data_IF_488034304576
#
_entry.id   IF_488034304576
#
_cell.length_a   1.000
_cell.length_b   1.000
_cell.length_c   1.000
_cell.angle_alpha   90.00
_cell.angle_beta   90.00
_cell.angle_gamma   90.00
#
_symmetry.space_group_name_H-M   'P 1'
#
loop_
_entity.id
_entity.type
_entity.pdbx_description
1 polymer ?
#
# COMPACT_ATOMS: atom_id res chain seq x y z
N UNK A 1 -19.76 -25.82 -22.24
CA UNK A 1 -18.86 -24.35 -22.37
C UNK A 1 -18.26 -24.21 -20.84
N UNK A 2 -18.54 -24.55 -19.72
CA UNK A 2 -17.53 -24.17 -18.73
C UNK A 2 -16.59 -24.87 -18.59
N UNK A 3 -16.54 -26.18 -19.29
CA UNK A 3 -15.04 -27.30 -19.23
C UNK A 3 -14.24 -26.23 -20.10
N UNK A 4 -14.44 -25.94 -21.41
CA UNK A 4 -13.85 -25.18 -21.91
C UNK A 4 -13.38 -24.22 -21.85
N UNK A 5 -13.72 -23.03 -21.17
CA UNK A 5 -13.47 -22.17 -20.33
C UNK A 5 -12.60 -22.11 -19.36
N UNK A 6 -12.44 -23.20 -18.34
CA UNK A 6 -11.79 -23.63 -17.33
C UNK A 6 -9.95 -24.45 -18.46
N UNK A 7 -10.44 -25.32 -19.62
CA UNK A 7 -9.48 -25.84 -20.42
C UNK A 7 -8.56 -24.64 -20.80
N UNK A 8 -9.39 -23.64 -21.53
CA UNK A 8 -8.37 -22.50 -22.15
C UNK A 8 -7.56 -21.43 -21.12
N UNK A 9 -8.17 -20.89 -20.17
CA UNK A 9 -7.56 -20.58 -18.48
C UNK A 9 -6.54 -21.45 -18.26
N UNK A 10 -6.36 -22.61 -18.02
CA UNK A 10 -5.30 -23.71 -17.91
C UNK A 10 -4.04 -23.43 -19.01
N UNK A 11 -4.50 -23.65 -19.88
CA UNK A 11 -3.55 -23.32 -21.08
C UNK A 11 -3.17 -22.06 -20.82
N UNK A 12 -3.79 -21.11 -20.88
CA UNK A 12 -3.31 -19.63 -21.10
C UNK A 12 -2.01 -19.41 -20.25
N UNK A 13 -2.70 -19.81 -18.50
CA UNK A 13 -1.98 -19.63 -17.25
C UNK A 13 -0.77 -20.60 -17.90
N UNK A 14 -0.88 -21.92 -18.22
CA UNK A 14 0.49 -22.44 -18.54
C UNK A 14 1.09 -21.70 -19.44
N UNK A 15 1.03 -21.82 -20.73
CA UNK A 15 1.91 -20.21 -21.32
C UNK A 15 2.49 -19.18 -20.91
N UNK A 16 1.58 -18.36 -19.61
CA UNK A 16 2.08 -17.45 -19.09
C UNK A 16 3.45 -17.76 -18.26
N UNK A 17 3.16 -18.75 -17.28
CA UNK A 17 4.04 -19.36 -16.58
C UNK A 17 5.90 -19.92 -17.39
N UNK A 18 5.31 -20.00 -18.15
CA UNK A 18 6.70 -21.46 -18.84
C UNK A 18 7.24 -19.61 -19.93
N UNK A 19 7.05 -17.90 -19.69
CA UNK A 19 7.62 -16.92 -19.67
C UNK A 19 8.26 -16.48 -18.46
N UNK A 20 7.60 -16.87 -17.48
CA UNK A 20 7.72 -16.80 -16.34
C UNK A 20 9.15 -17.61 -15.41
N UNK A 21 9.26 -18.46 -16.58
CA UNK A 21 10.42 -19.48 -15.68
C UNK A 21 11.62 -19.39 -16.42
N UNK A 22 11.77 -18.28 -17.14
CA UNK A 22 12.94 -18.05 -18.17
C UNK A 22 13.61 -16.73 -17.68
N UNK A 23 12.77 -15.85 -16.63
CA UNK A 23 12.90 -14.68 -16.45
C UNK A 23 13.80 -14.34 -14.88
N UNK A 24 14.56 -13.61 -14.77
CA UNK A 24 15.03 -13.74 -13.31
C UNK A 24 14.34 -12.82 -12.08
N UNK A 25 13.55 -13.05 -11.61
CA UNK A 25 12.90 -12.01 -10.64
C UNK A 25 13.59 -11.75 -9.63
N UNK A 26 13.46 -10.42 -8.77
CA UNK A 26 13.73 -9.83 -7.56
C UNK A 26 12.84 -10.00 -6.57
N UNK A 27 13.00 -10.62 -5.62
CA UNK A 27 12.19 -10.73 -4.24
C UNK A 27 13.26 -10.00 -2.92
N UNK A 28 12.30 -9.31 -1.95
CA UNK A 28 13.01 -8.94 -0.99
C UNK A 28 12.28 -8.80 0.14
N UNK A 29 12.78 -7.65 1.13
CA UNK A 29 12.02 -7.03 2.20
C UNK A 29 11.53 -5.82 1.89
N UNK A 30 10.45 -5.57 2.55
CA UNK A 30 9.92 -4.12 2.73
C UNK A 30 9.55 -3.93 4.08
N UNK A 31 10.17 -3.01 4.76
CA UNK A 31 10.05 -2.82 6.32
C UNK A 31 9.88 -1.13 6.34
N UNK A 32 8.75 -0.58 6.60
CA UNK A 32 8.65 0.97 7.20
C UNK A 32 7.47 1.74 8.21
N UNK A 33 8.02 3.34 8.39
CA UNK A 33 6.61 3.46 9.11
C UNK A 33 5.67 4.26 8.16
N UNK A 34 4.40 4.36 8.71
CA UNK A 34 3.29 4.54 8.15
C UNK A 34 2.35 6.17 8.98
N UNK A 35 2.20 7.22 7.90
CA UNK A 35 1.92 8.19 8.71
C UNK A 35 0.28 8.13 8.17
N UNK A 36 -0.76 7.81 8.84
CA UNK A 36 -1.60 7.73 8.73
C UNK A 36 -2.61 8.91 9.06
N UNK A 37 -3.87 8.98 7.67
CA UNK A 37 -5.34 9.72 8.20
C UNK A 37 -6.41 8.93 7.75
N UNK A 38 -7.50 9.43 8.12
CA UNK A 38 -8.88 8.49 7.75
C UNK A 38 -9.84 9.82 7.32
N UNK A 39 -10.10 10.06 5.96
CA UNK A 39 -10.97 10.72 5.42
C UNK A 39 -12.46 10.60 5.49
N UNK A 40 -13.06 11.42 6.08
CA UNK A 40 -14.43 11.40 6.21
C UNK A 40 -14.82 11.02 7.78
N UNK A 41 -13.98 10.96 8.95
CA UNK A 41 -13.76 11.76 9.87
C UNK A 41 -13.78 13.03 10.78
N UNK A 42 -13.68 13.56 11.85
CA UNK A 42 -13.72 14.99 12.28
C UNK A 42 -12.22 15.28 12.67
N UNK A 43 -11.29 14.86 12.26
CA UNK A 43 -9.80 14.77 12.41
C UNK A 43 -9.23 14.86 11.69
N UNK A 44 -7.89 15.99 11.83
CA UNK A 44 -7.65 16.37 10.01
C UNK A 44 -6.23 16.06 10.76
N UNK A 45 -4.90 15.71 9.59
CA UNK A 45 -3.42 15.39 10.10
C UNK A 45 -3.11 13.86 10.00
N UNK A 46 -1.86 13.67 9.92
CA UNK A 46 -1.22 12.70 9.40
C UNK A 46 -0.71 11.95 11.09
N UNK A 47 -1.80 12.46 12.33
CA UNK A 47 -1.11 11.88 13.72
C UNK A 47 -1.29 10.84 13.97
N UNK A 48 -1.95 9.45 13.16
CA UNK A 48 -1.60 8.25 13.36
C UNK A 48 -0.27 7.63 13.15
N UNK A 49 0.69 7.48 13.53
CA UNK A 49 1.96 6.78 13.49
C UNK A 49 1.30 4.71 13.58
N UNK A 50 1.92 4.47 12.42
CA UNK A 50 1.27 3.00 12.27
C UNK A 50 3.01 2.15 11.51
N UNK A 51 3.00 1.22 11.60
CA UNK A 51 4.13 0.35 10.71
C UNK A 51 3.57 -0.12 9.09
N UNK A 52 4.34 -0.64 8.32
CA UNK A 52 4.31 -1.77 7.78
C UNK A 52 5.41 -2.63 7.47
N UNK A 53 5.23 -4.04 7.01
CA UNK A 53 6.42 -5.15 7.15
C UNK A 53 5.67 -6.62 6.25
N UNK A 54 6.88 -6.77 5.35
CA UNK A 54 6.12 -7.72 4.32
C UNK A 54 7.22 -8.18 3.29
N UNK A 55 7.02 -8.88 2.10
CA UNK A 55 7.91 -8.97 0.87
C UNK A 55 7.34 -8.58 -0.20
N UNK A 56 7.86 -8.96 -1.32
CA UNK A 56 8.12 -8.47 -2.51
C UNK A 56 8.40 -9.08 -3.18
N UNK A 57 8.21 -9.30 -4.89
CA UNK A 57 8.55 -9.99 -5.92
C UNK A 57 8.74 -8.61 -7.06
N UNK A 58 9.85 -8.84 -7.68
CA UNK A 58 9.28 -7.77 -8.83
C UNK A 58 9.98 -8.84 -10.19
N UNK A 59 8.81 -8.44 -11.53
CA UNK A 59 9.79 -9.19 -12.43
C UNK A 59 9.72 -7.95 -13.49
N UNK A 60 10.91 -8.07 -13.97
CA UNK A 60 11.05 -7.08 -15.04
C UNK A 60 10.29 -7.28 -16.72
N UNK A 61 9.40 -6.23 -17.33
CA UNK A 61 8.74 -6.36 -18.25
C UNK A 61 9.42 -5.92 -19.53
N UNK A 62 9.85 -4.61 -18.84
CA UNK A 62 11.34 -4.03 -20.22
C UNK A 62 12.42 -3.42 -19.42
N UNK A 63 12.88 -3.03 -20.47
CA UNK A 63 14.77 -2.33 -20.09
C UNK A 63 14.06 -1.73 -18.79
N UNK A 64 13.05 -0.71 -18.87
CA UNK A 64 12.44 0.50 -17.46
C UNK A 64 11.24 -0.32 -17.02
N UNK A 65 10.26 -0.98 -17.66
CA UNK A 65 9.40 -1.33 -16.56
C UNK A 65 9.37 -2.55 -15.71
N UNK A 66 9.05 -2.21 -14.66
CA UNK A 66 8.80 -3.15 -13.59
C UNK A 66 7.14 -3.87 -13.33
N UNK A 67 7.09 -4.90 -12.96
CA UNK A 67 5.89 -5.30 -12.02
C UNK A 67 6.46 -6.01 -11.02
N UNK A 68 5.60 -5.13 -10.25
CA UNK A 68 5.79 -5.83 -8.78
C UNK A 68 4.54 -6.24 -7.59
N UNK A 69 4.99 -7.22 -7.23
CA UNK A 69 3.66 -7.74 -6.37
C UNK A 69 4.27 -7.70 -5.14
N UNK A 70 3.73 -7.37 -4.23
CA UNK A 70 4.09 -7.29 -2.31
C UNK A 70 3.16 -7.85 -1.80
N UNK A 71 3.48 -8.75 -0.57
CA UNK A 71 2.62 -9.20 0.78
C UNK A 71 3.11 -8.53 1.50
N UNK A 72 2.14 -7.70 2.12
CA UNK A 72 2.19 -7.21 3.60
C UNK A 72 1.29 -6.81 4.62
N UNK A 73 2.06 -6.59 6.09
CA UNK A 73 1.09 -6.02 7.20
C UNK A 73 1.30 -4.74 6.98
N UNK A 74 -0.31 -4.02 7.18
CA UNK A 74 0.35 -2.45 7.97
C UNK A 74 -0.76 -2.54 8.49
N UNK A 75 -0.04 -1.92 10.03
CA UNK A 75 -0.83 -0.87 10.71
C UNK A 75 -1.61 0.80 10.35
N UNK A 76 -2.97 0.96 10.15
CA UNK A 76 -3.37 2.15 9.70
C UNK A 76 -4.19 2.73 10.70
N UNK A 77 -4.64 3.45 10.71
CA UNK A 77 -5.71 4.29 10.90
C UNK A 77 -5.58 6.22 11.28
N UNK A 78 -6.41 6.33 12.34
CA UNK A 78 -6.54 7.95 12.84
C UNK A 78 -6.46 8.05 14.21
N UNK A 79 -5.59 9.34 14.26
CA UNK A 79 -5.34 9.50 15.77
C UNK A 79 -5.68 10.96 16.13
N UNK A 80 -6.34 12.17 17.13
CA UNK A 80 -7.15 12.49 17.33
C UNK A 80 -5.39 13.79 17.64
N UNK A 81 -5.07 14.60 17.62
CA UNK A 81 -3.80 15.34 17.62
C UNK A 81 -4.85 16.25 19.20
N UNK A 82 -3.70 16.59 20.11
CA UNK A 82 -3.69 17.49 21.29
C UNK A 82 -4.30 19.13 21.01
N UNK A 83 -4.37 19.35 19.87
CA UNK A 83 -4.63 20.79 19.39
C UNK A 83 -6.22 21.00 19.19
N UNK A 84 -6.70 19.28 18.76
CA UNK A 84 -8.36 19.37 18.34
C UNK A 84 -8.82 19.04 20.06
N UNK A 85 -8.74 18.09 20.48
CA UNK A 85 -8.65 17.82 21.69
C UNK A 85 -8.84 19.28 22.52
N UNK A 86 -7.91 19.85 22.80
CA UNK A 86 -7.89 20.87 23.58
C UNK A 86 -8.65 22.14 23.22
N UNK A 87 -7.93 23.02 22.06
CA UNK A 87 -8.92 24.18 21.16
C UNK A 87 -9.71 23.83 20.79
N UNK A 88 -10.06 23.15 20.00
CA UNK A 88 -12.07 22.25 19.58
C UNK A 88 -13.13 21.45 20.45
N UNK A 89 -12.08 21.32 21.39
CA UNK A 89 -13.01 20.31 22.44
C UNK A 89 -13.60 19.18 21.70
N UNK A 90 -12.68 18.82 20.80
CA UNK A 90 -13.02 17.22 20.10
C UNK A 90 -12.57 16.40 21.17
N UNK A 91 -13.65 14.67 21.43
CA UNK A 91 -13.23 14.05 21.87
C UNK A 91 -11.94 13.43 21.68
N UNK A 92 -11.04 12.64 22.87
CA UNK A 92 -10.16 12.31 22.19
C UNK A 92 -9.86 10.53 21.59
N UNK A 93 -9.72 10.58 20.48
CA UNK A 93 -10.15 9.13 19.43
C UNK A 93 -9.05 8.60 18.81
N UNK A 94 -9.11 7.09 18.97
CA UNK A 94 -7.46 6.61 18.51
C UNK A 94 -8.42 5.29 17.70
N UNK A 95 -8.32 5.07 16.22
CA UNK A 95 -8.58 4.18 15.67
C UNK A 95 -7.31 3.33 14.91
N UNK A 96 -7.49 2.35 15.41
CA UNK A 96 -6.18 1.26 14.82
C UNK A 96 -6.81 0.08 13.90
N UNK A 97 -6.22 0.02 12.64
CA UNK A 97 -6.55 -0.69 12.01
C UNK A 97 -5.20 -1.36 11.10
N UNK A 98 -5.31 -2.96 11.34
CA UNK A 98 -4.69 -4.02 10.66
C UNK A 98 -4.95 -4.48 9.47
N UNK A 99 -4.03 -4.23 8.69
CA UNK A 99 -4.56 -5.22 7.72
C UNK A 99 -3.68 -6.16 6.94
N UNK A 100 -3.64 -6.87 6.11
CA UNK A 100 -3.06 -7.76 5.35
C UNK A 100 -3.21 -7.14 3.57
N UNK A 101 -2.24 -6.68 2.58
CA UNK A 101 -2.34 -5.93 1.45
C UNK A 101 -1.33 -6.06 0.68
N UNK A 102 -2.51 -6.70 -0.59
CA UNK A 102 -1.68 -7.27 -1.87
C UNK A 102 -1.59 -5.95 -2.45
N UNK A 103 -0.35 -5.06 -2.59
CA UNK A 103 -0.04 -4.23 -3.64
C UNK A 103 0.54 -4.93 -5.11
N UNK A 104 -0.39 -4.58 -6.36
CA UNK A 104 0.18 -4.74 -7.62
C UNK A 104 0.69 -3.60 -8.07
N UNK A 105 2.02 -3.28 -8.22
CA UNK A 105 2.84 -2.05 -8.65
C UNK A 105 3.38 -2.39 -9.97
N UNK A 106 3.06 -1.16 -10.97
CA UNK A 106 4.10 -0.79 -12.33
C UNK A 106 5.31 0.10 -11.46
N UNK A 107 6.55 0.01 -11.98
CA UNK A 107 7.57 0.50 -11.69
C UNK A 107 8.40 1.14 -13.16
N UNK A 108 8.66 2.28 -13.29
CA UNK A 108 9.33 2.88 -14.08
C UNK A 108 10.96 3.57 -13.48
N UNK A 109 12.35 2.56 -13.96
CA UNK A 109 13.32 3.39 -13.83
C UNK A 109 13.81 4.75 -14.53
N UNK A 110 14.00 5.63 -13.56
CA UNK A 110 14.41 6.56 -14.57
C UNK A 110 15.77 7.13 -15.32
N UNK A 111 16.30 5.86 -15.80
CA UNK A 111 17.78 5.29 -16.07
C UNK A 111 18.10 5.72 -17.39
N UNK A 112 16.99 5.54 -17.80
CA UNK A 112 16.62 6.79 -19.24
C UNK A 112 17.36 8.42 -19.04
N UNK A 113 16.91 8.88 -18.42
CA UNK A 113 17.37 10.42 -18.20
C UNK A 113 18.43 10.64 -17.42
N UNK A 114 18.68 11.36 -17.74
CA UNK A 114 20.23 12.30 -17.27
C UNK A 114 20.27 13.53 -16.81
N UNK A 115 20.62 13.60 -15.90
CA UNK A 115 20.72 14.95 -15.29
C UNK A 115 22.44 15.44 -15.11
N UNK A 116 23.11 16.33 -15.65
CA UNK A 116 24.80 16.82 -15.55
C UNK A 116 24.78 15.55 -15.76
N UNK A 117 24.95 14.57 -16.96
CA UNK A 117 25.42 13.97 -17.49
C UNK A 117 25.09 11.88 -16.76
N UNK A 118 24.78 12.23 -15.70
CA UNK A 118 24.59 11.00 -14.62
C UNK A 118 23.09 10.41 -15.19
N UNK A 119 23.20 9.23 -14.87
CA UNK A 119 21.44 8.44 -15.05
C UNK A 119 21.12 8.51 -14.27
N UNK A 120 20.03 8.96 -14.05
CA UNK A 120 18.86 8.68 -12.91
C UNK A 120 18.89 7.48 -12.41
N UNK A 121 19.21 6.55 -13.04
CA UNK A 121 19.33 4.83 -12.56
C UNK A 121 18.85 5.14 -10.99
N UNK A 122 19.36 5.55 -10.09
CA UNK A 122 18.58 5.26 -8.61
C UNK A 122 17.49 5.92 -8.17
N UNK A 123 16.62 6.01 -9.45
CA UNK A 123 15.84 6.74 -8.99
C UNK A 123 14.25 5.83 -9.60
N UNK A 124 13.28 5.54 -9.19
CA UNK A 124 12.29 4.69 -9.67
C UNK A 124 10.82 5.28 -9.29
N UNK A 125 9.73 5.39 -10.67
CA UNK A 125 8.95 6.15 -9.95
C UNK A 125 7.97 4.67 -9.94
N UNK A 126 6.77 4.46 -9.13
CA UNK A 126 6.16 3.62 -8.77
C UNK A 126 4.24 3.97 -9.01
N UNK A 127 3.19 3.34 -9.62
CA UNK A 127 1.64 3.75 -9.28
C UNK A 127 1.51 2.02 -9.37
N UNK A 128 0.18 2.04 -8.25
CA UNK A 128 -0.33 0.39 -8.27
C UNK A 128 -1.95 0.59 -7.45
N UNK A 129 -2.28 -0.66 -7.50
CA UNK A 129 -3.65 -0.56 -6.59
C UNK A 129 -3.29 -1.51 -5.69
N UNK A 130 -3.61 -1.75 -4.21
CA UNK A 130 -3.72 -2.93 -3.45
C UNK A 130 -5.11 -3.57 -3.22
N UNK A 131 -5.37 -4.80 -3.18
CA UNK A 131 -6.51 -5.95 -2.81
C UNK A 131 -6.01 -5.39 -0.93
N UNK A 132 -6.92 -4.73 -0.27
CA UNK A 132 -6.37 -4.84 1.02
C UNK A 132 -7.29 -5.80 2.11
N UNK A 133 -7.01 -6.52 3.00
CA UNK A 133 -8.33 -7.42 4.08
C UNK A 133 -7.69 -6.98 5.37
N UNK A 134 -9.21 -6.75 5.84
CA UNK A 134 -8.56 -6.20 7.19
C UNK A 134 -8.87 -7.15 8.07
N UNK A 135 -7.62 -7.83 9.29
CA UNK A 135 -7.62 -8.45 9.96
C UNK A 135 -8.43 -8.31 11.44
N UNK A 136 -8.08 -6.98 11.64
CA UNK A 136 -8.88 -6.26 12.76
C UNK A 136 -8.56 -4.77 12.94
N UNK A 137 -9.97 -4.30 13.39
CA UNK A 137 -10.38 -2.82 13.85
C UNK A 137 -10.20 -3.18 15.56
N UNK A 138 -9.64 -1.44 15.98
CA UNK A 138 -10.11 -1.29 17.37
C UNK A 138 -9.93 0.19 17.35
N UNK A 139 -10.77 0.88 18.12
CA UNK A 139 -11.56 2.12 18.28
C UNK A 139 -11.66 2.17 19.73
N UNK A 140 -10.69 3.39 20.02
CA UNK A 140 -10.81 4.14 21.36
C UNK A 140 -11.60 5.49 21.38
N UNK A 141 -12.25 5.60 22.41
CA UNK A 141 -12.92 6.87 22.49
C UNK A 141 -13.14 6.99 23.90
N UNK A 142 -12.64 8.34 24.76
CA UNK A 142 -12.37 8.72 25.72
C UNK A 142 -11.89 7.71 26.44
N UNK A 143 -10.62 6.99 26.41
CA UNK A 143 -10.26 6.07 26.50
C UNK A 143 -10.91 4.62 26.89
N UNK A 144 -12.33 4.84 26.50
CA UNK A 144 -12.60 3.31 26.25
C UNK A 144 -12.20 2.50 25.36
N UNK A 145 -12.01 1.74 25.44
CA UNK A 145 -11.02 0.56 24.36
C UNK A 145 -11.86 -0.46 23.91
N UNK A 146 -12.36 -0.26 22.80
CA UNK A 146 -13.26 -1.14 21.66
C UNK A 146 -13.06 -2.13 21.08
N UNK A 147 -13.27 -3.05 20.86
CA UNK A 147 -12.56 -3.83 19.42
C UNK A 147 -13.90 -4.31 18.35
N UNK A 148 -14.31 -2.96 17.23
CA UNK A 148 -15.30 -2.52 16.38
C UNK A 148 -15.17 -3.11 15.10
N UNK A 149 -14.33 -4.45 15.19
CA UNK A 149 -14.14 -5.22 14.05
C UNK A 149 -15.36 -5.30 13.04
N UNK A 150 -16.79 -5.23 13.46
CA UNK A 150 -17.84 -5.60 12.83
C UNK A 150 -18.41 -4.42 11.92
N UNK A 151 -17.86 -3.24 12.36
CA UNK A 151 -18.23 -1.84 11.81
C UNK A 151 -17.33 -1.39 10.61
N UNK A 152 -16.28 -2.08 10.42
CA UNK A 152 -15.29 -1.53 9.32
C UNK A 152 -15.58 -2.45 8.36
N UNK A 153 -15.67 -2.21 7.27
CA UNK A 153 -15.41 -3.09 5.68
C UNK A 153 -14.22 -3.75 5.73
N UNK A 154 -14.81 -5.14 5.84
CA UNK A 154 -13.89 -6.26 5.53
C UNK A 154 -12.41 -6.16 4.37
N UNK A 155 -12.97 -5.63 2.85
CA UNK A 155 -12.39 -5.56 1.86
C UNK A 155 -12.26 -4.47 1.45
N UNK A 156 -11.25 -3.52 0.99
CA UNK A 156 -10.79 -2.66 0.81
C UNK A 156 -9.60 -2.55 -0.77
N UNK A 157 -9.70 -1.29 -1.84
CA UNK A 157 -9.14 -1.33 -2.42
C UNK A 157 -8.24 -0.15 -2.16
N UNK A 158 -6.97 0.48 -2.14
CA UNK A 158 -6.18 1.41 -2.12
C UNK A 158 -5.45 1.71 -3.68
N UNK A 159 -5.24 2.98 -4.09
CA UNK A 159 -4.34 3.25 -5.18
C UNK A 159 -2.82 3.58 -4.56
N UNK A 160 -1.77 3.40 -5.12
CA UNK A 160 -0.77 3.86 -4.66
C UNK A 160 -0.33 4.65 -5.53
N UNK A 161 0.76 5.65 -4.91
CA UNK A 161 1.82 6.14 -6.11
C UNK A 161 2.84 6.92 -5.22
N UNK A 162 4.45 6.89 -6.16
CA UNK A 162 5.09 7.08 -4.96
C UNK A 162 6.70 7.02 -6.16
N UNK A 163 7.70 7.11 -5.40
CA UNK A 163 8.81 6.97 -5.35
C UNK A 163 9.98 5.77 -4.63
N UNK A 164 10.83 5.34 -5.75
CA UNK A 164 12.00 4.24 -4.86
C UNK A 164 13.01 5.06 -5.03
N UNK A 165 14.23 4.88 -4.37
CA UNK A 165 15.70 5.43 -4.59
C UNK A 165 16.58 3.95 -3.93
N UNK A 166 17.17 3.75 -4.65
CA UNK A 166 18.38 2.93 -4.77
C UNK A 166 19.34 3.46 -4.32
N UNK A 167 19.86 2.61 -2.97
CA UNK A 167 20.96 3.13 -2.43
C UNK A 167 22.49 2.41 -2.76
N UNK A 168 21.93 1.10 -3.17
CA UNK A 168 23.18 0.05 -3.81
C UNK A 168 22.23 -1.31 -3.92
N UNK A 169 23.18 -2.46 -4.05
CA UNK A 169 22.27 -3.24 -4.95
C UNK A 169 20.98 -4.07 -3.73
N UNK A 170 21.32 -3.92 -3.21
CA UNK A 170 20.93 -4.65 -1.71
C UNK A 170 19.59 -3.84 -1.22
N UNK A 171 19.77 -2.34 -0.99
CA UNK A 171 18.95 -1.36 -0.43
C UNK A 171 18.39 -0.09 -0.76
N UNK A 172 17.78 0.03 -0.27
CA UNK A 172 16.31 1.20 -1.06
C UNK A 172 15.35 2.06 0.07
N UNK A 173 15.12 2.77 -0.47
CA UNK A 173 14.18 3.54 0.30
C UNK A 173 13.09 4.16 -0.46
N UNK A 174 12.11 3.53 -0.22
CA UNK A 174 10.46 3.77 -0.95
C UNK A 174 9.61 4.89 -0.02
N UNK A 175 9.37 6.26 -0.57
CA UNK A 175 8.46 6.87 -0.63
C UNK A 175 6.90 6.82 -1.29
N UNK A 176 6.10 6.35 -0.40
CA UNK A 176 4.53 6.57 -1.21
C UNK A 176 3.55 6.62 -0.63
N UNK A 177 2.83 7.65 -1.54
CA UNK A 177 1.41 8.01 -1.08
C UNK A 177 0.10 6.49 -1.38
N UNK A 178 -0.54 6.61 -0.59
CA UNK A 178 -1.49 5.40 -0.64
C UNK A 178 -3.37 6.34 -0.34
N UNK A 179 -4.15 6.14 -0.85
CA UNK A 179 -5.48 6.50 -0.74
C UNK A 179 -6.42 5.20 -1.27
N UNK A 180 -7.50 5.03 -0.34
CA UNK A 180 -8.40 4.11 -0.40
C UNK A 180 -9.70 4.78 -2.06
N UNK A 181 -9.64 3.74 -2.61
CA UNK A 181 -10.77 3.81 -3.59
C UNK A 181 -11.96 3.31 -3.29
N UNK A 182 -12.29 2.25 -2.71
CA UNK A 182 -13.26 1.79 -1.86
C UNK A 182 -12.92 2.27 -0.71
N UNK A 183 -14.34 2.65 0.33
CA UNK A 183 -14.59 3.04 1.57
C UNK A 183 -14.10 1.91 2.52
N UNK A 184 -13.62 2.59 3.57
CA UNK A 184 -13.73 1.80 4.88
C UNK A 184 -14.72 1.25 5.64
N UNK A 185 -15.35 2.19 5.33
CA UNK A 185 -16.80 1.90 6.66
C UNK A 185 -17.95 2.81 5.84
N UNK A 186 -19.29 2.03 5.62
CA UNK A 186 -19.94 3.00 5.09
C UNK A 186 -21.01 3.58 6.69
N UNK A 187 -21.47 4.52 6.84
CA UNK A 187 -21.99 5.11 7.91
C UNK A 187 -23.84 4.76 7.32
N UNK A 188 -24.46 4.38 7.10
CA UNK A 188 -25.88 3.62 6.96
C UNK A 188 -26.86 4.81 6.52
N UNK A 189 -26.26 5.61 5.44
CA UNK A 189 -27.17 6.60 4.98
C UNK A 189 -26.64 6.31 3.38
N UNK A 190 -27.46 5.69 2.36
CA UNK A 190 -27.04 5.60 0.80
C UNK A 190 -26.74 6.74 0.09
N UNK A 191 -26.96 7.96 0.69
CA UNK A 191 -26.84 9.12 -0.05
C UNK A 191 -26.04 10.31 0.18
N UNK A 192 -24.72 10.36 -0.79
CA UNK A 192 -23.79 11.61 -0.85
C UNK A 192 -22.44 10.92 0.07
N UNK A 193 -20.96 11.09 -0.59
CA UNK A 193 -19.97 11.15 -0.55
C UNK A 193 -20.05 11.80 1.23
N UNK A 194 -20.35 12.31 1.59
CA UNK A 194 -20.15 12.92 3.13
C UNK A 194 -20.37 11.69 3.96
N UNK A 195 -20.53 10.60 3.69
CA UNK A 195 -20.63 9.47 4.93
C UNK A 195 -19.95 8.29 4.92
N UNK A 196 -18.87 8.68 4.13
CA UNK A 196 -18.13 7.40 3.87
C UNK A 196 -16.55 7.74 4.28
N UNK A 197 -15.75 6.73 4.97
CA UNK A 197 -14.50 6.65 5.14
C UNK A 197 -13.66 5.97 4.47
N UNK A 198 -12.51 7.03 4.05
CA UNK A 198 -11.08 6.64 3.31
C UNK A 198 -10.00 6.61 4.29
N UNK A 199 -9.01 5.68 4.07
CA UNK A 199 -7.59 5.75 4.23
C UNK A 199 -6.89 6.48 3.43
N UNK A 200 -5.89 7.24 4.19
CA UNK A 200 -4.90 8.68 3.56
C UNK A 200 -3.40 7.87 4.27
N UNK A 201 -2.82 7.65 3.48
CA UNK A 201 -1.63 6.91 3.77
C UNK A 201 -0.48 7.92 3.50
N UNK A 202 0.70 8.66 4.06
CA UNK A 202 2.17 8.44 3.48
C UNK A 202 3.19 7.51 4.07
N UNK A 203 3.40 6.60 3.33
CA UNK A 203 4.58 5.47 3.94
C UNK A 203 5.81 5.97 3.50
N UNK A 204 6.80 5.52 4.34
CA UNK A 204 8.23 5.25 4.00
C UNK A 204 8.63 3.99 4.17
N UNK A 205 9.59 3.61 3.15
CA UNK A 205 9.41 1.95 3.46
C UNK A 205 11.52 1.92 3.00
N UNK A 206 11.86 1.01 4.24
CA UNK A 206 13.55 0.91 3.68
C UNK A 206 13.13 -1.04 2.87
N UNK A 207 13.71 -1.72 1.78
CA UNK A 207 13.32 -2.50 0.94
C UNK A 207 15.07 -2.96 0.88
N UNK A 208 14.96 -4.38 1.01
CA UNK A 208 16.11 -4.96 0.93
C UNK A 208 15.93 -6.25 0.06
N UNK A 209 16.56 -6.13 -1.01
CA UNK A 209 16.72 -7.41 -2.23
C UNK A 209 17.57 -8.23 -1.74
N UNK A 210 17.16 -9.64 -1.89
CA UNK A 210 17.41 -10.92 -1.42
C UNK A 210 18.63 -11.29 -2.57
N UNK A 211 18.56 -11.19 -3.73
CA UNK A 211 19.18 -10.72 -5.18
C UNK A 211 19.26 -9.56 -5.81
N UNK A 212 21.00 -9.32 -6.18
CA UNK A 212 21.74 -7.95 -7.16
C UNK A 212 20.67 -7.53 -8.13
N UNK A 213 20.02 -6.78 -8.57
CA UNK A 213 19.64 -6.06 -9.26
C UNK A 213 20.26 -6.76 -10.66
N UNK A 214 18.77 -7.10 -11.70
CA UNK A 214 19.39 -7.34 -13.33
C UNK A 214 19.56 -5.90 -13.55
N UNK A 215 21.09 -5.91 -14.10
CA UNK A 215 21.31 -4.26 -15.09
C UNK A 215 21.16 -4.97 -16.60
#
# INVERSE_FOLDING_TARGET
>A
MKKFCILFLVVALSLVAHRALAQSFNAGLIVGPTFCQVDGDHYVGFHQLGFTAGFYASLPLDDHFFAQMELKYSLLGAHSSDREVNEFYYNPYSLRLHYAEIPLMLRYDLGRFRVNGRPLDFITLEAGVSADVRLRATEDVYGDYQVTTSRWNLFSATANAGFHFAFNEHFGLGVRYMYSIVPIRFTGNPGWFYNQYYNKVVQFTLTYNFNSPLR
#
